data_IF_639099479341
#
_entry.id   IF_639099479341
#
_cell.length_a   1.000
_cell.length_b   1.000
_cell.length_c   1.000
_cell.angle_alpha   90.00
_cell.angle_beta   90.00
_cell.angle_gamma   90.00
#
_symmetry.space_group_name_H-M   'P 1'
#
loop_
_entity.id
_entity.type
_entity.pdbx_description
1 polymer ?
#
# COMPACT_ATOMS: atom_id res chain seq x y z
N UNK A 1 -67.62 60.19 7.25
CA UNK A 1 -67.24 58.97 7.74
C UNK A 1 -66.95 57.78 7.06
N UNK A 2 -67.30 57.21 5.77
CA UNK A 2 -66.85 56.06 4.99
C UNK A 2 -65.81 56.54 3.89
N UNK A 3 -65.67 57.73 3.37
CA UNK A 3 -63.79 57.93 2.39
C UNK A 3 -62.63 58.00 3.89
N UNK A 4 -63.10 58.04 5.14
CA UNK A 4 -61.63 58.08 6.32
C UNK A 4 -61.62 56.62 6.47
N UNK A 5 -62.72 55.73 6.75
CA UNK A 5 -62.37 54.08 6.37
C UNK A 5 -61.91 53.62 4.67
N UNK A 6 -61.86 54.23 4.00
CA UNK A 6 -61.06 53.59 3.08
C UNK A 6 -59.73 54.34 3.04
N UNK A 7 -59.71 54.93 3.55
CA UNK A 7 -58.33 55.36 3.57
C UNK A 7 -57.39 55.10 4.34
N UNK A 8 -57.89 54.37 5.74
CA UNK A 8 -57.51 53.73 6.98
C UNK A 8 -57.09 52.20 6.09
N UNK A 9 -58.19 51.90 5.50
CA UNK A 9 -57.71 50.44 4.21
C UNK A 9 -57.14 50.27 3.55
N UNK A 10 -56.54 51.33 2.65
CA UNK A 10 -55.51 51.69 1.86
C UNK A 10 -54.34 52.06 2.31
N UNK A 11 -54.26 52.51 3.66
CA UNK A 11 -52.88 52.64 4.18
C UNK A 11 -52.09 51.22 4.93
N UNK A 12 -53.56 50.46 5.10
CA UNK A 12 -52.84 48.84 5.99
C UNK A 12 -52.23 48.65 4.83
N UNK A 13 -53.11 48.50 3.63
CA UNK A 13 -53.01 47.35 2.44
C UNK A 13 -51.21 47.84 1.78
N UNK A 14 -50.90 49.33 2.06
CA UNK A 14 -49.42 50.21 1.31
C UNK A 14 -48.49 49.38 2.61
N UNK A 15 -48.99 49.53 3.85
CA UNK A 15 -48.05 48.84 5.06
C UNK A 15 -47.65 47.81 4.75
N UNK A 16 -48.91 46.62 4.46
CA UNK A 16 -48.35 45.18 4.40
C UNK A 16 -47.57 45.05 2.83
N UNK A 17 -47.91 45.56 2.08
CA UNK A 17 -47.25 45.48 0.84
C UNK A 17 -45.43 45.80 0.93
N UNK A 18 -45.32 46.87 1.90
CA UNK A 18 -43.98 47.54 2.65
C UNK A 18 -42.85 46.72 3.21
N UNK A 19 -43.81 46.11 4.31
CA UNK A 19 -43.32 44.93 4.93
C UNK A 19 -43.25 43.81 4.06
N UNK A 20 -44.03 43.12 3.16
CA UNK A 20 -43.63 41.94 2.32
C UNK A 20 -42.52 42.38 1.60
N UNK A 21 -42.10 43.72 0.58
CA UNK A 21 -41.51 43.83 0.35
C UNK A 21 -40.05 43.92 0.67
N UNK A 22 -39.84 44.05 2.35
CA UNK A 22 -38.96 44.53 2.58
C UNK A 22 -38.31 42.28 3.29
N UNK A 23 -39.29 41.62 3.93
CA UNK A 23 -39.21 39.96 4.25
C UNK A 23 -38.24 39.32 2.71
N UNK A 24 -38.72 39.67 1.66
CA UNK A 24 -38.54 39.50 0.10
C UNK A 24 -36.96 39.78 0.00
N UNK A 25 -36.92 41.04 0.34
CA UNK A 25 -35.48 41.64 -0.07
C UNK A 25 -34.49 40.93 0.77
N UNK A 26 -33.32 40.82 -0.05
CA UNK A 26 -31.79 39.32 0.63
C UNK A 26 -32.19 38.05 0.61
N UNK A 27 -33.52 37.55 0.59
CA UNK A 27 -33.73 35.91 0.80
C UNK A 27 -32.82 35.50 -0.59
N UNK A 28 -32.25 35.92 -2.01
CA UNK A 28 -31.08 35.19 -2.72
C UNK A 28 -30.06 35.47 -1.66
N UNK A 29 -29.50 36.67 -1.30
CA UNK A 29 -28.19 36.29 -0.41
C UNK A 29 -28.29 35.40 0.62
N UNK A 30 -29.55 35.27 1.56
CA UNK A 30 -29.61 34.16 2.57
C UNK A 30 -29.44 32.50 1.82
N UNK A 31 -29.72 32.41 1.11
CA UNK A 31 -29.81 31.35 0.10
C UNK A 31 -28.41 30.99 -0.45
N UNK A 32 -27.90 31.97 -0.82
CA UNK A 32 -26.52 31.80 -1.64
C UNK A 32 -25.30 31.18 -0.70
N UNK A 33 -25.50 31.88 0.54
CA UNK A 33 -24.72 31.94 1.77
C UNK A 33 -25.04 30.23 2.08
N UNK A 34 -26.05 29.73 2.50
CA UNK A 34 -26.77 28.26 2.79
C UNK A 34 -26.07 27.20 1.58
N UNK A 35 -26.29 27.47 0.42
CA UNK A 35 -25.96 26.77 -0.38
C UNK A 35 -24.39 26.33 -0.89
N UNK A 36 -23.60 27.95 -0.92
CA UNK A 36 -22.47 27.57 -0.46
C UNK A 36 -21.59 26.92 0.45
N UNK A 37 -22.12 27.69 1.95
CA UNK A 37 -21.92 26.62 2.90
C UNK A 37 -22.10 24.50 2.37
N UNK A 38 -23.07 24.10 1.68
CA UNK A 38 -23.49 22.94 1.90
C UNK A 38 -22.32 22.46 0.66
N UNK A 39 -22.51 23.13 -0.31
CA UNK A 39 -21.17 22.71 -1.47
C UNK A 39 -19.63 22.47 -1.11
N UNK A 40 -19.34 23.65 0.19
CA UNK A 40 -18.33 23.64 0.47
C UNK A 40 -18.34 22.31 1.30
N UNK A 41 -18.95 21.88 2.34
CA UNK A 41 -19.22 20.40 3.08
C UNK A 41 -19.11 19.20 2.06
N UNK A 42 -19.93 18.97 0.97
CA UNK A 42 -19.74 18.37 -0.22
C UNK A 42 -18.58 18.28 -0.36
N UNK A 43 -17.87 19.25 -0.99
CA UNK A 43 -16.30 19.35 -1.79
C UNK A 43 -15.32 18.79 -0.61
N UNK A 44 -15.66 18.91 0.59
CA UNK A 44 -14.47 18.76 1.52
C UNK A 44 -14.75 17.02 1.80
N UNK A 45 -16.09 16.42 1.51
CA UNK A 45 -16.34 14.89 1.76
C UNK A 45 -15.85 14.34 0.39
N UNK A 46 -15.55 14.78 -0.63
CA UNK A 46 -15.20 14.37 -2.02
C UNK A 46 -13.18 14.16 -1.99
N UNK A 47 -12.94 15.51 -1.29
CA UNK A 47 -11.52 15.80 -1.35
C UNK A 47 -11.10 14.52 -0.14
N UNK A 48 -11.58 14.25 1.18
CA UNK A 48 -11.16 13.26 1.67
C UNK A 48 -11.63 11.79 1.53
N UNK A 49 -12.15 11.47 0.59
CA UNK A 49 -12.91 10.27 -0.45
C UNK A 49 -11.84 9.83 -1.44
N UNK A 50 -11.14 11.45 -2.38
CA UNK A 50 -10.04 10.86 -3.27
C UNK A 50 -8.52 11.34 -2.50
N UNK A 51 -8.40 11.60 -1.32
CA UNK A 51 -7.36 11.15 -0.24
C UNK A 51 -6.98 10.03 0.33
N UNK A 52 -8.06 9.59 0.46
CA UNK A 52 -8.02 7.69 0.87
C UNK A 52 -7.84 6.68 0.09
N UNK A 53 -8.62 7.10 -1.15
CA UNK A 53 -7.88 6.34 -2.53
C UNK A 53 -6.35 6.35 -2.82
N UNK A 54 -6.04 8.12 -2.83
CA UNK A 54 -4.59 7.98 -2.76
C UNK A 54 -3.91 7.58 -2.03
N UNK A 55 -4.39 7.46 -0.90
CA UNK A 55 -3.24 6.30 0.27
C UNK A 55 -3.63 5.14 0.02
N UNK A 56 -4.42 4.21 -0.25
CA UNK A 56 -4.60 2.82 -0.87
C UNK A 56 -3.82 2.68 -2.12
N UNK A 57 -4.03 3.51 -3.11
CA UNK A 57 -2.96 3.56 -4.22
C UNK A 57 -1.43 3.42 -3.72
N UNK A 58 -1.21 4.27 -3.01
CA UNK A 58 0.40 4.27 -2.42
C UNK A 58 0.28 3.04 -1.76
N UNK A 59 -0.46 2.92 -0.69
CA UNK A 59 -0.10 1.50 -0.11
C UNK A 59 -0.11 0.05 -1.06
N UNK A 60 -0.96 0.08 -2.11
CA UNK A 60 -1.06 -0.93 -3.16
C UNK A 60 0.59 -1.27 -3.77
N UNK A 61 1.13 0.29 -4.06
CA UNK A 61 2.16 0.12 -4.78
C UNK A 61 3.38 -0.54 -3.60
N UNK A 62 3.33 -0.03 -2.39
CA UNK A 62 4.81 -0.30 -1.43
C UNK A 62 4.60 -2.04 -1.34
N UNK A 63 3.07 -2.39 -1.22
CA UNK A 63 3.08 -4.07 -1.42
C UNK A 63 3.67 -5.07 -2.43
N UNK A 64 3.40 -4.46 -3.19
CA UNK A 64 3.62 -4.95 -4.51
C UNK A 64 5.31 -4.55 -4.87
N UNK A 65 5.83 -3.86 -4.79
CA UNK A 65 7.52 -3.41 -3.94
C UNK A 65 7.82 -4.19 -3.09
N UNK A 66 7.08 -4.46 -2.11
CA UNK A 66 7.91 -5.58 -1.27
C UNK A 66 7.21 -6.59 -1.42
N UNK A 67 6.30 -7.33 -2.15
CA UNK A 67 6.34 -8.81 -2.88
C UNK A 67 7.00 -9.02 -3.67
N UNK A 68 7.82 -8.11 -4.48
CA UNK A 68 8.48 -7.90 -4.92
C UNK A 68 9.97 -8.53 -5.26
N UNK A 69 10.63 -7.85 -4.03
CA UNK A 69 11.96 -7.73 -2.92
C UNK A 69 11.40 -9.34 -2.74
N UNK A 70 10.81 -9.70 -1.88
CA UNK A 70 11.05 -11.04 -1.19
C UNK A 70 10.86 -11.93 -2.50
N UNK A 71 10.06 -11.95 -2.99
CA UNK A 71 10.00 -13.01 -4.06
C UNK A 71 11.76 -13.22 -4.55
N UNK A 72 12.34 -11.99 -4.87
CA UNK A 72 13.79 -12.07 -5.60
C UNK A 72 14.75 -12.29 -4.55
N UNK A 73 14.34 -12.44 -3.17
CA UNK A 73 15.62 -12.67 -2.25
C UNK A 73 15.15 -14.37 -2.19
N UNK A 74 14.07 -14.73 -2.39
CA UNK A 74 13.54 -15.54 -1.99
C UNK A 74 14.63 -17.23 -3.00
N UNK A 75 13.82 -16.37 -4.21
CA UNK A 75 14.80 -16.98 -5.61
C UNK A 75 16.21 -17.11 -5.02
N UNK A 76 16.82 -16.18 -4.72
CA UNK A 76 17.83 -16.41 -4.59
C UNK A 76 18.29 -17.27 -3.30
N UNK A 77 17.95 -17.22 -2.26
CA UNK A 77 18.23 -17.97 -1.31
C UNK A 77 17.93 -19.45 -2.25
N UNK A 78 17.13 -19.33 -2.77
CA UNK A 78 16.85 -21.05 -3.42
C UNK A 78 18.41 -21.62 -4.11
N UNK A 79 19.13 -20.36 -4.92
CA UNK A 79 20.13 -20.73 -5.29
C UNK A 79 21.41 -21.11 -4.81
N UNK A 80 21.38 -20.36 -3.63
CA UNK A 80 22.43 -20.51 -2.62
C UNK A 80 22.14 -21.86 -2.01
N UNK A 81 20.89 -22.53 -1.61
CA UNK A 81 20.94 -23.40 -1.30
C UNK A 81 20.88 -24.30 -2.10
N UNK A 82 20.73 -24.65 -3.39
CA UNK A 82 21.14 -25.74 -4.76
C UNK A 82 22.34 -25.69 -4.98
N UNK A 83 23.19 -24.77 -4.39
CA UNK A 83 24.98 -24.22 -4.49
C UNK A 83 25.03 -25.17 -4.19
N UNK A 84 25.03 -25.23 -2.55
CA UNK A 84 25.13 -25.70 -0.85
C UNK A 84 25.50 -27.14 -1.32
N UNK A 85 24.05 -27.74 -1.58
CA UNK A 85 23.70 -28.95 -2.00
C UNK A 85 24.92 -29.79 -3.11
N UNK A 86 25.30 -29.39 -4.45
CA UNK A 86 26.28 -29.77 -5.24
C UNK A 86 27.38 -29.92 -4.15
N UNK A 87 27.93 -28.25 -3.60
CA UNK A 87 28.82 -28.11 -2.52
C UNK A 87 29.05 -29.90 -1.85
N UNK A 88 27.72 -30.07 -1.23
CA UNK A 88 28.34 -31.23 -0.06
C UNK A 88 28.25 -32.37 -0.95
N UNK A 89 27.90 -32.96 -1.89
CA UNK A 89 28.01 -33.97 -2.97
C UNK A 89 29.31 -33.99 -3.33
N UNK A 90 29.61 -32.79 -4.06
CA UNK A 90 31.35 -32.86 -4.23
C UNK A 90 32.12 -33.10 -3.13
N UNK A 91 32.16 -32.84 -1.91
CA UNK A 91 33.04 -33.15 -1.16
C UNK A 91 32.84 -34.66 0.04
N UNK A 92 31.73 -35.11 -0.35
CA UNK A 92 31.43 -36.47 -0.36
C UNK A 92 32.42 -37.63 -1.40
N UNK A 93 32.13 -36.88 -2.20
CA UNK A 93 32.49 -37.41 -3.54
C UNK A 93 34.24 -37.96 -3.22
N UNK A 94 34.93 -36.50 -2.68
CA UNK A 94 36.33 -36.19 -2.29
C UNK A 94 36.76 -37.13 -1.18
N UNK A 95 35.65 -37.24 -0.07
CA UNK A 95 36.14 -37.67 1.07
C UNK A 95 36.30 -39.30 0.30
N UNK A 96 34.55 -40.00 0.44
CA UNK A 96 35.22 -41.49 -0.59
C UNK A 96 36.59 -41.74 -0.93
N UNK A 97 36.42 -40.64 -2.20
CA UNK A 97 38.33 -40.79 -3.06
C UNK A 97 39.26 -40.97 -1.68
N UNK A 98 39.56 -40.09 -1.24
CA UNK A 98 40.42 -40.01 -0.28
C UNK A 98 40.66 -41.37 0.92
N UNK A 99 39.45 -41.59 1.23
CA UNK A 99 38.87 -42.64 2.22
C UNK A 99 39.41 -44.34 1.78
N UNK A 100 39.10 -44.46 -0.05
CA UNK A 100 39.82 -45.13 -0.33
C UNK A 100 41.32 -44.95 -0.13
N UNK A 101 42.00 -43.99 -0.81
CA UNK A 101 43.32 -43.93 -0.96
C UNK A 101 44.36 -44.29 0.25
N UNK A 102 43.38 -43.75 1.04
CA UNK A 102 43.91 -44.41 2.70
C UNK A 102 43.97 -45.52 2.61
N UNK A 103 43.11 -46.69 2.52
CA UNK A 103 42.91 -47.82 2.40
C UNK A 103 44.11 -48.63 1.76
N UNK A 104 44.21 -47.72 0.40
CA UNK A 104 45.08 -48.86 -0.67
C UNK A 104 46.57 -48.33 -0.03
N UNK A 105 47.22 -47.07 0.73
CA UNK A 105 48.49 -46.78 1.52
C UNK A 105 48.62 -47.53 2.60
N UNK A 106 47.29 -48.05 3.32
CA UNK A 106 47.02 -48.94 4.52
C UNK A 106 47.83 -50.30 4.06
N UNK A 107 47.40 -50.91 2.86
CA UNK A 107 47.76 -51.56 2.50
C UNK A 107 49.16 -52.24 1.61
N UNK A 108 50.11 -51.41 1.43
CA UNK A 108 50.90 -51.46 0.46
C UNK A 108 51.98 -50.93 1.97
N UNK A 109 51.74 -50.12 2.90
CA UNK A 109 52.22 -49.89 4.11
C UNK A 109 52.64 -51.52 4.70
N UNK A 110 51.16 -52.52 4.82
CA UNK A 110 51.34 -53.83 5.59
C UNK A 110 52.18 -54.58 4.62
N UNK A 111 52.18 -54.22 3.50
CA UNK A 111 53.09 -55.31 2.90
C UNK A 111 54.69 -54.72 2.52
N UNK A 112 54.92 -53.12 2.65
CA UNK A 112 56.26 -53.04 2.91
C UNK A 112 57.12 -53.17 4.03
N UNK A 113 56.09 -53.28 5.55
CA UNK A 113 56.22 -53.50 6.90
C UNK A 113 56.76 -55.26 6.72
N UNK A 114 55.75 -56.17 5.93
CA UNK A 114 56.59 -57.59 6.01
C UNK A 114 57.78 -57.83 5.08
N UNK A 115 57.85 -57.25 4.30
CA UNK A 115 58.84 -57.34 3.35
C UNK A 115 60.11 -56.89 4.00
N UNK A 116 59.87 -55.44 5.23
CA UNK A 116 61.21 -55.08 5.97
C UNK A 116 61.57 -56.28 7.06
N UNK A 117 60.72 -56.79 7.48
CA UNK A 117 60.47 -57.87 8.82
C UNK A 117 61.38 -58.99 7.83
N UNK A 118 61.41 -58.88 6.78
CA UNK A 118 62.02 -60.31 5.95
C UNK A 118 63.76 -60.19 5.89
N UNK A 119 63.77 -58.37 5.25
CA UNK A 119 64.72 -58.27 5.46
C UNK A 119 65.72 -57.89 6.43
N UNK A 120 65.19 -57.88 7.72
CA UNK A 120 65.97 -57.98 9.11
C UNK A 120 66.91 -59.65 8.86
N UNK A 121 66.02 -60.65 8.33
CA UNK A 121 66.24 -61.31 8.53
C UNK A 121 67.64 -62.01 7.58
N UNK A 122 68.24 -61.11 6.56
CA UNK A 122 68.76 -61.22 5.97
C UNK A 122 70.59 -60.73 6.47
N UNK A 123 72.05 -60.59 6.03
CA UNK A 123 72.74 -59.81 6.54
C UNK A 123 73.15 -58.48 5.47
N UNK A 124 72.16 -58.15 4.81
CA UNK A 124 72.41 -57.18 3.68
C UNK A 124 71.95 -55.80 4.71
N UNK A 125 72.74 -54.76 4.55
CA UNK A 125 71.95 -53.65 5.66
C UNK A 125 71.29 -52.82 4.51
N UNK A 126 71.66 -52.70 3.79
CA UNK A 126 70.95 -51.68 2.35
C UNK A 126 69.58 -52.23 1.87
N UNK A 127 69.22 -53.56 2.09
CA UNK A 127 67.95 -54.05 1.97
C UNK A 127 66.92 -53.16 3.23
N UNK A 128 67.41 -53.61 4.12
CA UNK A 128 66.56 -53.22 5.44
C UNK A 128 66.88 -51.34 5.52
N UNK A 129 67.57 -50.95 5.17
CA UNK A 129 67.53 -49.14 5.16
C UNK A 129 66.24 -48.76 3.60
N UNK A 130 66.79 -49.25 2.91
CA UNK A 130 65.47 -49.29 1.84
C UNK A 130 63.92 -49.24 2.22
N UNK A 131 63.60 -50.42 2.94
CA UNK A 131 62.88 -51.18 3.17
C UNK A 131 62.04 -49.94 4.66
N UNK A 132 63.10 -49.28 4.88
CA UNK A 132 62.48 -48.62 5.90
C UNK A 132 62.22 -47.45 5.76
N UNK A 133 62.69 -46.58 4.55
CA UNK A 133 62.79 -45.46 4.26
C UNK A 133 61.18 -45.56 3.58
N UNK A 134 60.57 -46.74 2.82
CA UNK A 134 59.55 -46.93 2.35
C UNK A 134 58.19 -47.02 3.13
N UNK A 135 58.79 -47.43 4.27
CA UNK A 135 57.66 -47.73 5.22
C UNK A 135 57.48 -46.03 5.75
N UNK A 136 58.67 -45.24 6.26
CA UNK A 136 58.20 -43.94 6.65
C UNK A 136 57.63 -43.31 5.73
N UNK A 137 57.85 -43.17 4.60
CA UNK A 137 57.35 -42.32 3.46
C UNK A 137 55.61 -42.62 3.34
N UNK A 138 55.48 -43.82 3.19
CA UNK A 138 54.04 -44.23 3.45
C UNK A 138 53.19 -43.74 4.92
N UNK A 139 53.62 -44.18 5.62
CA UNK A 139 53.45 -43.76 7.14
C UNK A 139 53.24 -41.61 7.10
N UNK A 140 54.05 -41.43 6.66
CA UNK A 140 54.02 -39.54 6.27
C UNK A 140 52.99 -39.82 5.05
N UNK A 141 52.51 -40.23 4.08
CA UNK A 141 51.51 -40.45 3.18
C UNK A 141 50.35 -40.12 3.71
N UNK A 142 50.10 -41.50 4.83
CA UNK A 142 48.45 -41.79 5.52
C UNK A 142 48.32 -40.39 6.46
N UNK A 143 49.14 -40.23 7.28
CA UNK A 143 48.90 -38.59 7.97
C UNK A 143 48.85 -37.92 6.89
N UNK A 144 49.20 -37.56 6.01
CA UNK A 144 48.82 -36.55 5.26
C UNK A 144 47.13 -36.82 4.67
N UNK A 145 47.15 -37.76 4.28
CA UNK A 145 45.22 -38.09 3.77
C UNK A 145 45.16 -37.81 4.83
N UNK A 146 44.98 -38.60 5.88
CA UNK A 146 44.25 -38.37 7.11
C UNK A 146 43.45 -36.80 7.50
N UNK A 147 44.71 -35.62 7.38
CA UNK A 147 44.71 -34.75 7.58
C UNK A 147 43.77 -33.68 6.75
N UNK A 148 43.76 -34.76 5.17
CA UNK A 148 42.90 -34.22 4.03
C UNK A 148 41.38 -34.31 4.41
N UNK A 149 41.02 -35.51 4.48
CA UNK A 149 40.29 -36.19 4.95
C UNK A 149 39.60 -35.41 6.15
N UNK A 150 40.31 -34.98 7.10
CA UNK A 150 39.66 -34.78 8.13
C UNK A 150 39.25 -33.26 7.96
N UNK A 151 39.79 -32.48 6.74
CA UNK A 151 39.71 -30.86 6.35
C UNK A 151 38.44 -30.74 5.59
N UNK A 152 38.40 -31.87 4.63
CA UNK A 152 36.92 -32.05 3.73
C UNK A 152 36.14 -32.56 4.51
N UNK A 153 35.94 -33.45 5.61
CA UNK A 153 35.04 -33.58 6.38
C UNK A 153 34.49 -32.29 7.28
N UNK A 154 35.49 -31.26 7.84
CA UNK A 154 35.24 -29.99 8.26
C UNK A 154 34.26 -29.07 7.55
N UNK A 155 34.69 -28.96 6.49
CA UNK A 155 33.77 -28.51 5.35
C UNK A 155 32.99 -28.75 4.78
N UNK A 156 32.47 -30.13 5.06
CA UNK A 156 31.42 -30.41 4.17
C UNK A 156 30.01 -30.78 5.29
N UNK A 157 30.71 -30.35 6.56
CA UNK A 157 29.95 -30.20 8.01
C UNK A 157 29.27 -29.03 8.09
N UNK A 158 30.42 -28.24 7.89
CA UNK A 158 30.02 -26.35 7.53
C UNK A 158 29.29 -26.25 6.09
N UNK A 159 28.85 -27.01 5.28
CA UNK A 159 28.03 -26.91 4.07
C UNK A 159 26.63 -27.47 4.64
N UNK A 160 26.62 -28.66 5.44
CA UNK A 160 25.26 -29.14 5.80
C UNK A 160 24.75 -28.04 6.57
N UNK A 161 25.34 -27.10 7.90
CA UNK A 161 25.19 -26.07 8.31
C UNK A 161 24.25 -24.47 7.82
N UNK A 162 25.24 -24.66 6.56
CA UNK A 162 25.03 -23.63 6.23
C UNK A 162 23.40 -24.03 4.92
N UNK A 163 23.72 -24.94 4.80
CA UNK A 163 22.18 -25.60 3.91
C UNK A 163 20.78 -25.59 5.05
N UNK A 164 20.98 -25.68 6.17
CA UNK A 164 19.96 -25.73 7.35
C UNK A 164 19.81 -24.63 7.45
N UNK A 165 20.60 -23.39 7.70
CA UNK A 165 20.59 -22.11 7.48
C UNK A 165 19.49 -21.50 6.32
N UNK A 166 19.84 -21.77 5.42
CA UNK A 166 19.41 -21.29 4.62
C UNK A 166 17.83 -21.59 3.61
N UNK A 167 17.32 -23.37 4.47
CA UNK A 167 16.26 -24.07 4.40
C UNK A 167 14.92 -23.02 5.33
N UNK A 168 15.57 -22.83 6.76
CA UNK A 168 15.51 -22.14 7.60
C UNK A 168 14.35 -20.19 7.10
N UNK A 169 15.22 -20.33 6.97
CA UNK A 169 15.87 -18.36 5.64
C UNK A 169 14.18 -18.76 5.12
N UNK A 170 14.42 -19.86 4.04
CA UNK A 170 13.37 -20.10 2.44
C UNK A 170 11.81 -20.36 3.17
N UNK A 171 11.29 -20.65 4.55
CA UNK A 171 10.74 -21.14 5.05
C UNK A 171 9.93 -19.43 5.58
N UNK A 172 11.16 -18.58 6.21
CA UNK A 172 10.63 -17.83 6.65
C UNK A 172 9.83 -16.11 5.63
N UNK A 173 10.94 -16.68 4.33
CA UNK A 173 10.36 -15.57 3.76
C UNK A 173 9.00 -16.24 2.24
N UNK A 174 9.08 -17.54 2.62
CA UNK A 174 7.85 -18.27 2.12
C UNK A 174 6.53 -17.17 2.95
N UNK A 175 6.98 -17.34 4.44
CA UNK A 175 5.97 -17.42 4.59
C UNK A 175 5.17 -15.43 5.17
N UNK A 176 6.58 -14.85 4.88
CA UNK A 176 6.78 -13.68 4.29
C UNK A 176 5.88 -12.71 3.01
N UNK A 177 6.12 -13.96 2.20
CA UNK A 177 5.93 -13.71 0.94
C UNK A 177 3.83 -13.68 0.97
N UNK A 178 4.03 -15.03 1.52
CA UNK A 178 2.06 -15.25 1.65
C UNK A 178 1.52 -14.28 2.59
N UNK A 179 2.08 -13.65 3.55
CA UNK A 179 1.44 -12.09 4.37
C UNK A 179 1.34 -11.23 3.62
N UNK A 180 2.64 -10.96 2.80
CA UNK A 180 2.56 -9.77 1.78
C UNK A 180 1.61 -9.77 0.60
N UNK A 181 1.29 -11.03 0.02
CA UNK A 181 0.23 -11.25 -0.68
C UNK A 181 -0.94 -10.83 -0.31
N UNK A 182 -1.39 -11.35 1.00
CA UNK A 182 -3.02 -11.77 1.35
C UNK A 182 -2.72 -9.93 1.97
N UNK A 183 -1.62 -9.14 2.57
CA UNK A 183 -2.74 -7.41 2.21
C UNK A 183 -2.30 -6.84 1.37
N UNK A 184 -1.40 -6.95 0.51
CA UNK A 184 -1.65 -6.81 -1.25
C UNK A 184 -3.36 -7.11 -1.64
N UNK A 185 -3.68 -7.90 -1.32
CA UNK A 185 -5.24 -8.60 -2.27
C UNK A 185 -6.16 -8.14 -1.24
N UNK A 186 -5.77 -7.67 0.17
CA UNK A 186 -6.50 -7.08 0.78
C UNK A 186 -7.40 -5.69 0.54
N UNK A 187 -5.48 -4.79 0.38
CA UNK A 187 -5.69 -3.43 0.10
C UNK A 187 -6.22 -3.39 -1.33
N UNK A 188 -5.92 -3.68 -2.44
CA UNK A 188 -6.48 -4.09 -3.81
C UNK A 188 -8.30 -3.88 -3.59
N UNK A 189 -8.85 -5.02 -2.67
CA UNK A 189 -10.14 -4.84 -2.39
C UNK A 189 -10.56 -3.76 -1.68
N UNK A 190 -9.54 -3.28 -0.99
CA UNK A 190 -10.24 -1.76 0.12
C UNK A 190 -9.99 -1.01 -1.31
N UNK A 191 -9.00 -0.29 -2.11
CA UNK A 191 -9.10 -0.05 -3.05
C UNK A 191 -10.04 0.28 -3.82
N UNK A 192 -10.64 -0.59 -4.61
CA UNK A 192 -11.62 -0.98 -5.40
C UNK A 192 -12.99 0.04 -5.19
N UNK A 193 -13.25 -0.27 -3.70
CA UNK A 193 -14.24 0.01 -2.55
C UNK A 193 -14.63 1.27 -2.56
N UNK A 194 -13.02 2.19 -2.53
CA UNK A 194 -12.76 3.58 -2.15
C UNK A 194 -12.77 4.21 -3.50
N UNK A 195 -12.63 3.29 -4.73
CA UNK A 195 -12.74 4.15 -5.87
C UNK A 195 -14.25 4.52 -6.31
N UNK A 196 -15.27 3.42 -5.99
CA UNK A 196 -16.63 3.11 -5.98
C UNK A 196 -17.15 4.49 -5.28
N UNK A 197 -16.79 4.10 -4.31
CA UNK A 197 -17.24 5.38 -2.99
C UNK A 197 -17.24 6.64 -4.05
N UNK A 198 -15.61 7.19 -4.25
CA UNK A 198 -15.43 8.36 -4.49
C UNK A 198 -16.36 8.83 -5.84
N UNK A 199 -16.27 7.55 -6.70
CA UNK A 199 -17.11 8.19 -7.95
C UNK A 199 -18.49 8.15 -7.73
N UNK A 200 -19.56 7.58 -6.59
CA UNK A 200 -20.66 7.93 -6.34
C UNK A 200 -20.72 9.10 -5.88
N UNK A 201 -19.68 9.67 -4.50
CA UNK A 201 -19.63 10.91 -4.27
C UNK A 201 -19.58 12.27 -5.58
N UNK A 202 -18.68 11.89 -6.47
CA UNK A 202 -18.53 12.66 -7.30
C UNK A 202 -19.81 13.20 -8.23
N UNK A 203 -20.29 11.61 -8.58
CA UNK A 203 -21.75 12.15 -9.30
C UNK A 203 -22.65 12.47 -8.46
N UNK A 204 -22.76 12.29 -7.10
CA UNK A 204 -23.68 13.01 -6.03
C UNK A 204 -23.36 14.71 -5.70
N UNK A 205 -21.98 15.22 -5.58
CA UNK A 205 -21.79 16.02 -5.38
C UNK A 205 -22.31 17.32 -6.53
N UNK A 206 -21.73 16.69 -8.07
CA UNK A 206 -22.58 17.25 -9.51
C UNK A 206 -23.86 17.67 -9.66
N UNK A 207 -24.74 16.28 -8.98
CA UNK A 207 -26.38 16.67 -9.25
C UNK A 207 -26.40 17.53 -8.17
N UNK A 208 -26.06 18.04 -6.94
CA UNK A 208 -26.38 19.03 -6.09
C UNK A 208 -26.14 19.88 -6.47
N UNK A 209 -24.59 20.07 -7.17
CA UNK A 209 -23.75 21.85 -7.66
C UNK A 209 -25.63 22.04 -8.47
N UNK A 210 -25.66 21.23 -9.43
CA UNK A 210 -26.85 21.27 -10.82
C UNK A 210 -28.03 22.01 -10.01
N UNK A 211 -28.67 21.20 -8.76
CA UNK A 211 -29.99 21.91 -8.50
C UNK A 211 -30.02 22.66 -7.37
N UNK A 212 -29.32 22.65 -6.41
CA UNK A 212 -29.00 24.27 -6.17
C UNK A 212 -28.39 24.98 -6.81
N UNK A 213 -27.72 25.25 -7.67
CA UNK A 213 -27.66 25.96 -8.41
C UNK A 213 -28.88 26.59 -9.30
N UNK A 214 -29.55 26.11 -9.76
CA UNK A 214 -30.97 26.25 -10.23
C UNK A 214 -31.84 26.55 -9.28
N UNK A 215 -31.96 26.30 -8.34
CA UNK A 215 -32.71 26.83 -6.81
C UNK A 215 -32.42 28.21 -6.46
N UNK A 216 -30.89 28.47 -6.83
CA UNK A 216 -30.72 29.83 -6.22
C UNK A 216 -31.50 30.69 -7.52
N UNK A 217 -31.04 30.30 -8.26
CA UNK A 217 -31.70 30.56 -9.43
C UNK A 217 -33.30 31.17 -9.28
N UNK A 218 -34.02 30.14 -9.38
CA UNK A 218 -35.31 30.19 -8.89
C UNK A 218 -35.81 31.24 -7.96
N UNK A 219 -34.98 31.41 -6.41
CA UNK A 219 -34.99 32.36 -5.45
C UNK A 219 -34.57 33.64 -5.92
N UNK A 220 -33.33 34.09 -6.73
CA UNK A 220 -33.44 35.00 -7.49
C UNK A 220 -34.28 35.97 -8.68
N UNK A 221 -35.07 34.90 -9.21
CA UNK A 221 -35.91 35.29 -9.94
C UNK A 221 -37.69 35.58 -9.28
N UNK A 222 -37.58 35.18 -8.28
CA UNK A 222 -39.02 34.89 -7.24
C UNK A 222 -38.56 36.24 -6.22
N UNK A 223 -37.79 37.07 -6.49
CA UNK A 223 -36.89 37.72 -5.29
C UNK A 223 -37.52 39.26 -6.13
N UNK A 224 -36.80 39.08 -7.52
CA UNK A 224 -37.00 40.04 -8.42
C UNK A 224 -38.15 40.37 -8.72
N UNK A 225 -39.37 39.16 -8.97
CA UNK A 225 -40.30 39.42 -9.84
C UNK A 225 -41.25 39.78 -8.72
N UNK A 226 -41.36 39.43 -7.44
CA UNK A 226 -42.08 39.97 -6.01
C UNK A 226 -41.83 41.22 -5.98
N UNK A 227 -40.34 41.98 -5.55
CA UNK A 227 -40.24 43.22 -5.65
C UNK A 227 -40.58 43.99 -6.46
N UNK A 228 -41.03 43.48 -8.20
CA UNK A 228 -41.25 44.51 -8.69
C UNK A 228 -42.90 44.70 -9.13
N UNK A 229 -43.50 43.20 -8.28
CA UNK A 229 -44.94 43.49 -7.98
C UNK A 229 -45.14 44.12 -7.18
N UNK A 230 -45.10 44.02 -5.86
CA UNK A 230 -44.73 45.22 -4.75
C UNK A 230 -44.33 46.27 -4.96
N UNK A 231 -43.53 46.95 -5.50
CA UNK A 231 -43.28 48.22 -6.01
C UNK A 231 -44.80 48.94 -6.29
N UNK A 232 -44.85 48.03 -7.95
CA UNK A 232 -46.19 48.33 -8.62
C UNK A 232 -47.28 48.26 -8.25
N UNK A 233 -47.56 47.43 -6.55
CA UNK A 233 -48.86 47.65 -6.39
C UNK A 233 -48.60 48.65 -5.31
N UNK A 234 -47.50 49.25 -4.65
CA UNK A 234 -47.13 50.06 -3.30
C UNK A 234 -47.49 51.40 -4.53
N UNK A 235 -47.39 51.70 -5.66
CA UNK A 235 -47.26 53.08 -6.30
C UNK A 235 -49.02 53.12 -6.63
N UNK A 236 -49.37 52.12 -6.79
CA UNK A 236 -50.76 51.73 -7.60
C UNK A 236 -51.52 52.21 -6.66
N UNK A 237 -51.43 51.81 -4.65
CA UNK A 237 -52.05 52.38 -3.99
C UNK A 237 -51.58 53.46 -3.28
N UNK A 238 -50.48 53.82 -3.57
CA UNK A 238 -50.20 55.40 -3.15
C UNK A 238 -50.73 56.46 -4.08
N UNK A 239 -50.83 56.12 -5.48
CA UNK A 239 -51.84 57.14 -6.25
C UNK A 239 -53.83 57.18 -5.66
N UNK A 240 -54.08 56.17 -5.47
CA UNK A 240 -55.02 55.98 -4.75
C UNK A 240 -55.71 56.64 -3.87
N UNK A 241 -54.52 56.57 -3.04
CA UNK A 241 -54.57 57.40 -1.75
C UNK A 241 -54.44 58.91 -2.04
N UNK A 242 -53.84 59.79 -2.59
CA UNK A 242 -53.38 60.67 -3.32
C UNK A 242 -54.99 61.16 -4.05
N UNK A 243 -55.31 60.45 -4.82
CA UNK A 243 -56.55 61.02 -5.56
C UNK A 243 -57.87 61.25 -4.37
N UNK A 244 -58.00 60.37 -3.37
CA UNK A 244 -59.16 60.73 -2.55
C UNK A 244 -58.61 61.59 -1.70
N UNK A 245 -57.72 61.44 -1.29
CA UNK A 245 -56.64 62.96 -0.56
C UNK A 245 -57.44 64.45 -1.17
N UNK A 246 -57.23 64.59 -2.51
CA UNK A 246 -57.23 65.38 -3.51
C UNK A 246 -59.33 65.78 -3.76
N UNK A 247 -59.35 64.74 -3.83
CA UNK A 247 -61.12 64.62 -3.94
C UNK A 247 -61.55 65.28 -2.36
N UNK A 248 -61.39 64.74 -1.23
CA UNK A 248 -61.99 65.14 -0.29
C UNK A 248 -61.42 66.61 0.32
N UNK A 249 -60.45 67.30 -0.28
CA UNK A 249 -59.89 68.44 -0.27
C UNK A 249 -60.17 69.29 -1.18
N UNK A 250 -61.35 69.39 -2.02
CA UNK A 250 -62.48 69.64 -3.22
C UNK A 250 -63.92 69.79 -2.63
N UNK A 251 -63.68 68.88 -1.76
CA UNK A 251 -65.44 68.61 -1.40
C UNK A 251 -65.77 69.02 0.24
N UNK A 252 -65.01 69.53 0.70
CA UNK A 252 -65.48 70.31 2.06
C UNK A 252 -65.08 71.99 0.98
#
# INVERSE_FOLDING_TARGET
>A
MKASVSMEALQDVKHALEKFAGDITGITTRVERHVGQTLESGRASLNKAETAVQESRNKVRELSDELERVTRELTQTRDEYQQCLSKIDFLTGQIKKTEAEISQTEFELRAARSSQQSALQSEDSSDVQSSSAEVSALETQISRLKSQLKNLEVQRDGEHNRRRMLYTRQNELDSRRRSCQEKLEEEKSRLVRREDKQRRLKDAYRNMERELTAYVNAVRNLEMASHRTAGSNISAVQKCIRSIERYLRTSL
#
